data_IF_307375121749
#
_entry.id   IF_307375121749
#
_cell.length_a   1.000
_cell.length_b   1.000
_cell.length_c   1.000
_cell.angle_alpha   90.00
_cell.angle_beta   90.00
_cell.angle_gamma   90.00
#
_symmetry.space_group_name_H-M   'P 1'
#
loop_
_entity.id
_entity.type
_entity.pdbx_description
1 polymer ?
#
# COMPACT_ATOMS: atom_id res chain seq x y z
N UNK A 1 -15.21 -16.75 18.16
CA UNK A 1 -15.77 -16.50 16.48
C UNK A 1 -14.63 -15.67 15.62
N UNK A 2 -14.38 -15.91 14.52
CA UNK A 2 -13.41 -15.61 13.46
C UNK A 2 -14.24 -14.18 12.98
N UNK A 3 -13.52 -12.99 13.12
CA UNK A 3 -14.00 -11.90 12.49
C UNK A 3 -14.21 -11.65 10.96
N UNK A 4 -14.45 -11.20 9.69
CA UNK A 4 -14.12 -10.66 8.50
C UNK A 4 -12.91 -10.39 8.59
N UNK A 5 -12.33 -9.58 9.49
CA UNK A 5 -11.09 -9.05 8.68
C UNK A 5 -9.89 -10.60 9.41
N UNK A 6 -10.09 -11.08 10.56
CA UNK A 6 -9.42 -12.31 10.81
C UNK A 6 -9.87 -13.33 9.88
N UNK A 7 -10.35 -13.19 8.89
CA UNK A 7 -10.62 -14.46 7.91
C UNK A 7 -10.37 -13.88 6.96
N UNK A 8 -10.42 -12.62 5.97
CA UNK A 8 -9.21 -12.43 5.22
C UNK A 8 -8.27 -12.18 5.38
N UNK A 9 -6.88 -11.88 6.95
CA UNK A 9 -6.07 -12.43 7.19
C UNK A 9 -5.23 -13.57 7.46
N UNK A 10 -6.54 -14.56 7.20
CA UNK A 10 -5.62 -16.31 7.05
C UNK A 10 -5.78 -16.38 5.30
N UNK A 11 -6.52 -15.54 4.53
CA UNK A 11 -5.88 -15.54 3.15
C UNK A 11 -4.94 -15.06 2.57
N UNK A 12 -4.34 -13.80 3.69
CA UNK A 12 -3.36 -13.01 3.30
C UNK A 12 -2.30 -14.02 3.77
N UNK A 13 -1.86 -15.21 4.91
CA UNK A 13 -1.43 -15.73 5.45
C UNK A 13 -0.60 -16.72 4.11
N UNK A 14 -2.00 -17.62 3.57
CA UNK A 14 -1.98 -18.38 2.59
C UNK A 14 -1.41 -17.60 1.54
N UNK A 15 -1.32 -16.63 0.91
CA UNK A 15 -0.96 -15.72 -0.33
C UNK A 15 0.08 -15.01 0.44
N UNK A 16 1.10 -14.85 1.23
CA UNK A 16 1.95 -14.06 1.38
C UNK A 16 3.19 -14.62 0.70
N UNK A 17 4.04 -13.40 0.27
CA UNK A 17 5.29 -14.05 -0.48
C UNK A 17 6.20 -13.49 0.23
N UNK A 18 6.40 -13.33 1.17
CA UNK A 18 7.71 -12.79 2.63
C UNK A 18 7.39 -12.63 3.39
N UNK A 19 8.33 -13.04 4.35
CA UNK A 19 7.81 -13.03 5.75
C UNK A 19 7.17 -11.98 6.60
N UNK A 20 7.69 -10.54 5.89
CA UNK A 20 6.87 -9.64 6.28
C UNK A 20 5.49 -9.33 6.17
N UNK A 21 5.22 -10.16 4.83
CA UNK A 21 3.55 -9.89 4.52
C UNK A 21 3.00 -10.73 5.49
N UNK A 22 3.51 -11.97 5.61
CA UNK A 22 3.37 -13.63 6.62
C UNK A 22 2.83 -12.60 7.92
N UNK A 23 4.08 -11.85 8.33
CA UNK A 23 4.19 -11.31 9.43
C UNK A 23 2.96 -10.12 9.73
N UNK A 24 2.87 -9.78 8.79
CA UNK A 24 1.34 -7.87 8.91
C UNK A 24 0.08 -9.08 9.16
N UNK A 25 -0.12 -10.24 8.11
CA UNK A 25 -1.02 -11.15 8.12
C UNK A 25 -1.60 -11.76 9.24
N UNK A 26 -0.38 -11.98 9.88
CA UNK A 26 -0.56 -12.71 11.63
C UNK A 26 -1.21 -11.93 12.54
N UNK A 27 -0.24 -10.51 12.24
CA UNK A 27 -0.63 -9.64 13.34
C UNK A 27 -2.53 -9.38 12.79
N UNK A 28 -2.67 -9.33 11.79
CA UNK A 28 -4.21 -9.06 11.57
C UNK A 28 -4.86 -9.87 11.88
N UNK A 29 -4.56 -11.76 11.93
CA UNK A 29 -5.19 -12.57 12.14
C UNK A 29 -5.30 -12.38 14.13
N UNK A 30 -4.23 -12.32 14.85
CA UNK A 30 -4.38 -12.03 15.98
C UNK A 30 -5.69 -10.78 16.46
N UNK A 31 -6.27 -10.17 15.49
CA UNK A 31 -7.16 -9.07 15.99
C UNK A 31 -6.55 -7.32 16.17
N UNK A 32 -5.86 -7.31 15.57
CA UNK A 32 -4.60 -6.16 15.91
C UNK A 32 -5.58 -4.97 15.46
N UNK A 33 -6.26 -5.20 13.52
CA UNK A 33 -6.72 -4.44 13.18
C UNK A 33 -8.50 -4.10 13.51
N UNK A 34 -8.75 -4.95 13.87
CA UNK A 34 -10.52 -4.87 14.86
C UNK A 34 -10.72 -4.85 15.98
N UNK A 35 -9.26 -4.85 17.06
CA UNK A 35 -9.37 -4.00 18.20
C UNK A 35 -9.37 -2.13 18.04
N UNK A 36 -8.63 -1.72 17.37
CA UNK A 36 -8.50 -0.46 16.62
C UNK A 36 -9.70 -0.28 16.34
N UNK A 37 -10.40 -1.28 15.56
CA UNK A 37 -11.96 -0.93 14.53
C UNK A 37 -12.77 -0.55 15.75
N UNK A 38 -12.80 -1.62 16.43
CA UNK A 38 -13.49 -1.53 17.52
C UNK A 38 -13.78 -0.37 19.16
N UNK A 39 -12.68 -0.36 19.46
CA UNK A 39 -12.39 0.57 20.27
C UNK A 39 -12.99 2.32 19.75
N UNK A 40 -12.27 2.29 18.38
CA UNK A 40 -12.56 3.63 17.85
C UNK A 40 -14.47 3.55 17.89
N UNK A 41 -14.71 2.35 17.11
CA UNK A 41 -16.64 2.50 17.38
C UNK A 41 -16.94 2.83 18.33
N UNK A 42 -16.21 2.14 19.63
CA UNK A 42 -16.86 2.22 20.76
C UNK A 42 -16.46 3.39 21.62
N UNK A 43 -16.04 4.60 20.67
CA UNK A 43 -15.80 5.72 21.34
C UNK A 43 -16.70 6.77 20.74
N UNK A 44 -16.91 6.57 19.42
CA UNK A 44 -17.93 7.21 18.79
C UNK A 44 -19.31 7.19 19.23
N UNK A 45 -19.26 5.91 19.66
CA UNK A 45 -20.70 5.55 19.92
C UNK A 45 -20.95 5.90 21.45
N UNK A 46 -19.74 6.42 22.38
CA UNK A 46 -20.03 6.97 23.14
C UNK A 46 -20.15 8.76 23.31
N UNK A 47 -19.85 9.00 22.23
CA UNK A 47 -19.71 10.28 21.71
C UNK A 47 -21.35 10.95 21.54
N UNK A 48 -21.52 9.84 20.39
CA UNK A 48 -23.14 10.10 20.03
C UNK A 48 -24.30 10.04 21.49
N UNK A 49 -24.23 8.95 22.36
CA UNK A 49 -24.51 8.90 23.29
C UNK A 49 -24.65 10.26 24.04
N UNK A 50 -23.48 10.53 24.27
CA UNK A 50 -23.67 11.72 25.27
C UNK A 50 -24.05 13.12 24.37
N UNK A 51 -23.96 12.89 22.75
CA UNK A 51 -24.93 14.31 22.47
C UNK A 51 -25.82 13.90 22.45
N UNK A 52 -26.67 12.66 22.39
CA UNK A 52 -28.29 12.69 22.59
C UNK A 52 -29.19 12.65 23.87
N UNK A 53 -28.11 12.67 24.70
CA UNK A 53 -28.31 13.31 26.02
C UNK A 53 -28.71 14.38 26.19
N UNK A 54 -27.48 15.32 25.72
CA UNK A 54 -27.33 16.82 25.89
C UNK A 54 -28.64 17.28 24.67
N UNK A 55 -29.10 17.09 23.81
CA UNK A 55 -30.49 16.98 22.62
C UNK A 55 -31.71 16.57 23.63
N UNK A 56 -32.06 15.79 24.15
CA UNK A 56 -32.79 15.51 24.80
C UNK A 56 -33.30 16.16 25.86
N UNK A 57 -31.99 16.89 26.77
CA UNK A 57 -32.37 17.88 27.85
C UNK A 57 -31.50 19.04 28.04
N UNK A 58 -32.04 20.03 26.93
CA UNK A 58 -31.38 21.15 26.81
C UNK A 58 -31.67 22.53 27.65
N UNK A 59 -31.94 22.02 28.90
CA UNK A 59 -32.61 22.91 30.18
C UNK A 59 -31.06 24.03 30.65
N UNK A 60 -30.08 24.04 29.98
CA UNK A 60 -29.32 25.10 30.07
C UNK A 60 -28.42 25.67 28.82
N UNK A 61 -28.54 27.16 27.70
CA UNK A 61 -28.19 27.47 27.13
C UNK A 61 -26.51 26.93 26.84
N UNK A 62 -25.69 26.54 28.21
CA UNK A 62 -24.32 26.32 28.19
C UNK A 62 -24.08 25.05 27.10
N UNK A 63 -25.34 24.16 27.30
CA UNK A 63 -25.44 22.50 27.03
C UNK A 63 -24.90 22.54 25.44
N UNK A 64 -25.54 23.09 24.63
CA UNK A 64 -25.04 22.90 23.20
C UNK A 64 -23.36 23.61 22.92
N UNK A 65 -23.28 24.67 23.53
CA UNK A 65 -21.82 25.10 22.94
C UNK A 65 -21.04 23.89 23.72
N UNK A 66 -20.95 23.69 24.77
CA UNK A 66 -20.13 22.27 25.23
C UNK A 66 -20.42 21.56 24.53
N UNK A 67 -21.45 20.66 23.74
CA UNK A 67 -21.60 19.65 23.25
C UNK A 67 -20.98 19.61 21.52
N UNK A 68 -20.93 20.86 21.22
CA UNK A 68 -20.63 21.06 20.12
C UNK A 68 -18.63 20.85 20.50
N UNK A 69 -18.42 21.43 20.81
CA UNK A 69 -16.71 21.58 21.60
C UNK A 69 -16.24 20.07 21.35
N UNK A 70 -17.13 19.25 22.16
CA UNK A 70 -17.00 17.49 22.77
C UNK A 70 -16.90 17.45 21.28
N UNK A 71 -17.97 17.55 20.28
CA UNK A 71 -18.25 16.82 18.88
C UNK A 71 -17.01 17.21 18.17
N UNK A 72 -16.16 18.27 18.21
CA UNK A 72 -15.11 19.12 17.41
C UNK A 72 -13.98 18.22 18.02
N UNK A 73 -13.84 17.91 19.42
CA UNK A 73 -12.37 17.89 19.97
C UNK A 73 -12.39 15.88 19.46
N UNK A 74 -13.90 15.37 19.37
CA UNK A 74 -13.44 13.77 19.50
C UNK A 74 -13.44 13.74 17.74
N UNK A 75 -14.32 14.20 16.71
CA UNK A 75 -13.74 14.25 15.73
C UNK A 75 -12.47 14.07 15.24
N UNK A 76 -12.11 15.55 15.40
CA UNK A 76 -10.79 15.23 15.13
C UNK A 76 -9.16 14.29 15.41
N UNK A 77 -9.97 14.03 16.77
CA UNK A 77 -8.91 12.64 17.11
C UNK A 77 -9.34 11.13 16.41
N UNK A 78 -10.58 11.57 15.56
CA UNK A 78 -10.70 9.82 14.85
C UNK A 78 -10.22 10.30 13.81
N UNK A 79 -10.45 11.41 13.15
CA UNK A 79 -9.81 11.85 11.52
C UNK A 79 -8.64 11.74 11.93
N UNK A 80 -7.70 11.96 12.49
CA UNK A 80 -6.08 11.59 12.83
C UNK A 80 -5.95 10.59 13.32
N UNK A 81 -6.57 9.57 13.68
CA UNK A 81 -6.26 8.40 13.86
C UNK A 81 -6.24 7.58 12.90
N UNK A 82 -7.80 7.68 12.11
CA UNK A 82 -8.26 6.59 11.06
C UNK A 82 -7.24 7.52 9.45
N UNK A 83 -6.67 8.45 9.51
CA UNK A 83 -6.05 9.36 8.85
C UNK A 83 -4.37 8.88 8.64
N UNK A 84 -3.60 8.21 10.06
CA UNK A 84 -2.80 7.99 10.31
C UNK A 84 -3.10 6.10 9.71
N UNK A 85 -3.84 5.90 10.12
CA UNK A 85 -4.01 4.23 9.33
C UNK A 85 -3.72 4.09 8.15
N UNK A 86 -4.55 4.95 7.38
CA UNK A 86 -4.46 5.46 6.09
C UNK A 86 -2.98 5.58 5.43
N UNK A 87 -2.30 5.80 6.61
CA UNK A 87 -0.67 6.02 5.90
C UNK A 87 -0.06 5.13 5.33
N UNK A 88 -0.25 4.35 6.53
CA UNK A 88 -0.32 2.58 6.47
C UNK A 88 -0.12 2.18 4.98
N UNK A 89 -1.30 2.37 4.48
CA UNK A 89 -1.67 1.58 3.41
C UNK A 89 -1.03 1.24 2.34
N UNK A 90 -0.20 2.32 1.97
CA UNK A 90 0.42 2.05 0.60
C UNK A 90 1.70 1.12 0.57
N UNK A 91 2.19 1.01 2.14
CA UNK A 91 3.01 -0.28 2.43
C UNK A 91 2.50 -1.15 2.81
N UNK A 92 1.47 -1.25 3.26
CA UNK A 92 0.91 -2.78 3.47
C UNK A 92 0.04 -3.12 1.72
N UNK A 93 0.16 -2.30 1.21
CA UNK A 93 -0.42 -3.14 -0.10
C UNK A 93 0.59 -3.09 -0.94
N UNK A 94 2.26 -2.80 -1.41
CA UNK A 94 2.88 -2.98 -1.34
C UNK A 94 3.56 -4.72 -1.05
N UNK A 95 3.13 -4.79 0.61
CA UNK A 95 3.81 -5.98 1.24
C UNK A 95 2.68 -6.83 0.67
N UNK A 96 1.33 -6.94 0.68
CA UNK A 96 0.48 -8.10 -0.27
C UNK A 96 0.39 -7.89 -1.72
N UNK A 97 0.41 -7.27 -2.45
CA UNK A 97 0.51 -7.26 -4.00
C UNK A 97 1.95 -7.26 -4.93
N UNK A 98 3.00 -6.57 -4.21
CA UNK A 98 4.34 -6.65 -4.55
C UNK A 98 4.33 -5.45 -5.49
N UNK A 99 5.45 -4.61 -5.74
CA UNK A 99 6.01 -4.09 -6.81
C UNK A 99 5.92 -4.45 -8.06
N UNK A 100 4.90 -4.20 -9.13
CA UNK A 100 4.86 -4.54 -10.57
C UNK A 100 6.27 -3.89 -11.16
N UNK A 101 7.40 -4.92 -11.36
CA UNK A 101 8.24 -4.21 -11.74
C UNK A 101 8.57 -5.06 -13.01
N UNK A 102 9.11 -3.96 -14.18
CA UNK A 102 9.70 -3.98 -15.57
C UNK A 102 11.00 -3.91 -15.71
N UNK A 103 11.88 -5.02 -16.13
CA UNK A 103 13.22 -5.08 -16.79
C UNK A 103 13.35 -5.02 -18.15
N UNK A 104 13.58 -3.49 -18.48
CA UNK A 104 14.28 -2.64 -19.71
C UNK A 104 15.25 -2.71 -19.71
N UNK A 105 16.03 -2.98 -21.17
CA UNK A 105 16.99 -2.22 -21.89
C UNK A 105 17.19 -3.44 -23.18
N UNK A 106 18.18 -2.68 -24.09
CA UNK A 106 18.75 -3.35 -25.47
C UNK A 106 19.02 -5.00 -25.37
N UNK A 107 18.74 -5.83 -25.96
CA UNK A 107 19.68 -7.03 -26.20
C UNK A 107 20.89 -7.12 -25.46
N UNK A 108 21.38 -7.64 -24.75
CA UNK A 108 22.55 -8.60 -24.17
C UNK A 108 23.29 -6.95 -23.47
N UNK A 109 22.39 -6.47 -22.77
CA UNK A 109 22.87 -5.63 -21.56
C UNK A 109 22.94 -6.50 -20.31
N UNK A 110 22.19 -7.99 -20.02
CA UNK A 110 22.68 -8.39 -18.80
C UNK A 110 20.64 -8.50 -18.26
N UNK A 111 19.57 -8.26 -19.16
CA UNK A 111 18.11 -8.06 -18.39
C UNK A 111 18.29 -9.56 -17.79
N UNK A 112 18.38 -10.78 -18.68
CA UNK A 112 18.10 -12.17 -18.11
C UNK A 112 19.44 -12.64 -17.08
N UNK A 113 20.13 -12.29 -17.23
CA UNK A 113 20.99 -12.23 -16.43
C UNK A 113 20.91 -12.01 -14.59
N UNK A 114 20.16 -10.42 -14.53
CA UNK A 114 20.39 -9.47 -14.05
C UNK A 114 18.45 -10.04 -13.01
N UNK A 115 17.83 -10.73 -13.91
CA UNK A 115 16.61 -11.76 -13.05
C UNK A 115 16.98 -12.49 -12.63
N UNK A 116 17.65 -13.48 -13.29
CA UNK A 116 18.51 -15.21 -13.15
C UNK A 116 19.00 -14.93 -11.51
N UNK A 117 20.22 -14.14 -11.23
CA UNK A 117 20.64 -13.45 -9.90
C UNK A 117 19.43 -12.74 -8.97
N UNK A 118 18.60 -11.59 -9.61
CA UNK A 118 17.38 -11.83 -8.45
C UNK A 118 16.84 -13.08 -8.04
N UNK A 119 16.57 -14.07 -8.89
CA UNK A 119 15.68 -15.07 -8.49
C UNK A 119 16.67 -16.18 -7.99
N UNK A 120 17.73 -16.17 -7.91
CA UNK A 120 18.87 -16.96 -7.21
C UNK A 120 18.91 -16.83 -5.73
N UNK A 121 18.98 -15.19 -5.48
CA UNK A 121 19.44 -14.52 -4.10
C UNK A 121 18.24 -14.82 -3.23
N UNK A 122 16.85 -14.38 -3.78
CA UNK A 122 16.24 -14.93 -2.33
C UNK A 122 14.86 -16.28 -3.11
N UNK A 123 14.99 -17.04 -2.05
CA UNK A 123 13.90 -18.22 -2.05
C UNK A 123 12.33 -17.67 -3.08
N UNK A 124 12.22 -17.54 -4.72
CA UNK A 124 11.00 -17.16 -5.17
C UNK A 124 10.03 -18.46 -3.88
N UNK A 125 9.20 -18.13 -3.27
CA UNK A 125 8.05 -18.76 -2.80
C UNK A 125 7.26 -18.79 -4.33
N UNK A 126 7.50 -19.63 -5.28
CA UNK A 126 6.50 -20.72 -5.87
C UNK A 126 5.01 -21.05 -5.50
N UNK A 127 4.08 -20.82 -5.09
CA UNK A 127 2.94 -21.50 -5.07
C UNK A 127 2.12 -22.03 -5.85
N UNK A 128 2.75 -23.12 -6.20
CA UNK A 128 2.11 -24.31 -7.05
C UNK A 128 0.21 -24.13 -6.04
N UNK A 129 -0.13 -23.49 -6.25
CA UNK A 129 -1.97 -23.83 -6.06
C UNK A 129 -2.34 -24.68 -6.86
N UNK A 130 -2.02 -26.04 -7.02
CA UNK A 130 -3.03 -26.72 -7.91
C UNK A 130 -4.80 -26.07 -8.04
N UNK A 131 -5.14 -26.47 -9.19
CA UNK A 131 -6.23 -26.26 -8.93
C UNK A 131 -7.17 -24.69 -9.79
N UNK A 132 -6.06 -23.49 -10.27
CA UNK A 132 -6.07 -22.10 -11.10
C UNK A 132 -5.56 -22.66 -12.27
N UNK A 133 -6.19 -23.51 -13.12
CA UNK A 133 -5.96 -23.93 -14.88
C UNK A 133 -6.51 -22.66 -15.79
N UNK A 134 -5.64 -21.27 -15.53
CA UNK A 134 -5.20 -20.46 -16.84
C UNK A 134 -4.70 -19.09 -16.47
N UNK A 135 -4.24 -18.61 -15.16
CA UNK A 135 -3.78 -17.33 -14.48
C UNK A 135 -2.62 -17.68 -14.87
N UNK A 136 -2.20 -16.82 -15.56
CA UNK A 136 -0.87 -16.19 -15.82
C UNK A 136 0.47 -16.38 -14.71
N UNK A 137 1.82 -17.04 -15.25
CA UNK A 137 2.60 -17.63 -13.93
C UNK A 137 3.11 -16.05 -13.66
N UNK A 138 2.45 -15.73 -12.77
CA UNK A 138 3.33 -14.67 -12.21
C UNK A 138 4.39 -14.87 -11.06
N UNK A 139 5.35 -14.27 -11.44
CA UNK A 139 6.96 -14.46 -11.24
C UNK A 139 7.07 -13.27 -9.98
N UNK A 140 7.44 -13.57 -8.62
CA UNK A 140 8.06 -12.72 -7.75
C UNK A 140 9.44 -12.87 -7.42
N UNK A 141 10.06 -12.00 -7.03
CA UNK A 141 11.36 -11.95 -6.18
C UNK A 141 10.92 -10.91 -4.90
N UNK A 142 11.55 -12.06 -3.73
CA UNK A 142 12.02 -11.36 -2.45
C UNK A 142 12.77 -10.41 -2.70
N UNK A 143 12.84 -9.06 -2.18
CA UNK A 143 14.20 -8.02 -2.32
C UNK A 143 14.38 -7.53 -0.80
N UNK A 144 14.53 -8.70 0.12
CA UNK A 144 14.65 -7.60 1.57
C UNK A 144 13.61 -8.01 2.41
N UNK A 145 12.22 -8.55 1.94
CA UNK A 145 11.18 -8.97 2.72
C UNK A 145 10.29 -8.43 1.75
N UNK A 146 10.52 -7.47 0.58
CA UNK A 146 9.81 -6.25 -0.50
C UNK A 146 9.48 -7.51 -1.46
N UNK A 147 8.26 -7.86 -1.91
CA UNK A 147 8.07 -9.14 -3.13
C UNK A 147 7.92 -8.03 -4.52
N UNK A 148 8.73 -8.47 -5.11
CA UNK A 148 8.62 -7.84 -6.56
C UNK A 148 7.89 -8.37 -7.26
N UNK A 149 6.85 -8.49 -7.94
CA UNK A 149 6.05 -8.94 -9.53
C UNK A 149 6.73 -8.39 -10.43
N UNK A 150 7.26 -9.87 -11.06
CA UNK A 150 7.79 -8.88 -12.39
C UNK A 150 6.83 -9.11 -13.15
N UNK A 151 7.03 -8.33 -14.41
CA UNK A 151 6.20 -7.79 -15.46
C UNK A 151 6.91 -8.56 -17.07
N UNK A 152 6.19 -8.96 -17.96
CA UNK A 152 6.52 -9.08 -19.25
C UNK A 152 7.60 -9.55 -19.15
N UNK A 153 7.97 -10.89 -18.09
CA UNK A 153 9.04 -11.96 -18.32
C UNK A 153 9.48 -12.89 -19.40
N UNK A 154 8.18 -13.23 -20.20
CA UNK A 154 8.66 -13.83 -21.61
C UNK A 154 9.66 -13.16 -22.38
N UNK A 155 9.57 -11.93 -22.89
CA UNK A 155 10.86 -10.82 -23.43
C UNK A 155 11.94 -11.10 -23.10
N UNK A 156 12.10 -11.82 -21.86
CA UNK A 156 13.22 -10.97 -20.78
C UNK A 156 14.08 -12.81 -21.08
N UNK A 157 12.90 -13.68 -21.31
CA UNK A 157 13.51 -15.01 -21.57
C UNK A 157 13.84 -15.52 -23.08
N UNK A 158 13.31 -14.97 -23.64
CA UNK A 158 13.31 -14.95 -25.24
C UNK A 158 14.21 -14.09 -25.80
N UNK A 159 15.44 -14.82 -25.76
CA UNK A 159 16.97 -14.78 -26.64
C UNK A 159 16.87 -15.42 -27.55
N UNK A 160 16.84 -14.27 -28.43
CA UNK A 160 17.87 -14.92 -29.61
C UNK A 160 17.08 -13.81 -30.97
N UNK A 161 17.59 -13.18 -31.57
CA UNK A 161 17.37 -12.98 -33.15
C UNK A 161 16.25 -12.84 -33.79
N UNK A 162 15.44 -12.08 -33.11
CA UNK A 162 14.81 -11.00 -34.36
C UNK A 162 13.60 -10.46 -33.67
N UNK A 163 13.57 -8.88 -33.90
CA UNK A 163 13.03 -7.62 -33.62
C UNK A 163 13.48 -6.64 -32.45
N UNK A 164 14.05 -5.98 -33.20
CA UNK A 164 14.28 -4.94 -32.82
C UNK A 164 13.15 -3.59 -32.90
N UNK A 165 12.33 -3.80 -33.76
CA UNK A 165 11.58 -2.77 -33.42
C UNK A 165 10.42 -3.16 -31.87
N UNK A 166 10.07 -4.43 -32.03
CA UNK A 166 9.43 -4.98 -30.67
C UNK A 166 9.56 -4.50 -29.55
N UNK A 167 10.96 -4.47 -29.04
CA UNK A 167 11.83 -4.34 -27.68
C UNK A 167 10.99 -2.74 -27.54
N UNK A 168 10.95 -1.70 -28.25
CA UNK A 168 10.77 -0.62 -27.87
C UNK A 168 9.26 -0.64 -27.36
N UNK A 169 7.85 -1.60 -28.03
CA UNK A 169 6.67 -1.33 -27.99
C UNK A 169 6.21 -1.99 -27.19
N UNK A 170 7.19 -3.33 -27.01
CA UNK A 170 7.24 -4.22 -25.36
C UNK A 170 7.45 -3.15 -24.02
N UNK A 171 8.23 -2.76 -24.49
CA UNK A 171 8.92 -1.77 -23.29
C UNK A 171 7.91 -0.16 -22.82
N UNK A 172 7.27 -0.09 -23.81
CA UNK A 172 6.52 1.08 -23.48
C UNK A 172 4.76 0.55 -23.18
N UNK A 173 4.50 -0.73 -23.23
CA UNK A 173 3.24 -1.10 -22.48
C UNK A 173 3.81 -1.97 -20.84
N UNK A 174 5.33 -2.43 -20.81
CA UNK A 174 5.28 -2.82 -19.45
C UNK A 174 5.80 -1.62 -18.57
N UNK A 175 5.96 -0.38 -19.58
CA UNK A 175 5.96 1.16 -18.31
C UNK A 175 4.88 1.47 -17.92
N UNK A 176 3.86 1.41 -18.82
CA UNK A 176 2.60 1.89 -18.50
C UNK A 176 1.94 0.76 -17.78
N UNK A 177 2.49 -0.37 -16.96
CA UNK A 177 1.79 -1.62 -16.22
C UNK A 177 2.59 -1.36 -14.77
N UNK A 178 3.91 -1.32 -15.12
CA UNK A 178 4.70 -1.01 -13.97
C UNK A 178 4.96 0.39 -13.07
N UNK A 179 4.80 -0.20 -11.36
CA UNK A 179 4.84 0.64 -10.69
C UNK A 179 6.33 0.97 -10.44
N UNK A 180 7.80 -0.14 -11.00
CA UNK A 180 8.99 0.57 -10.94
C UNK A 180 9.74 -0.03 -12.27
N UNK A 181 10.68 0.67 -12.93
CA UNK A 181 11.49 -0.13 -13.93
C UNK A 181 12.61 0.15 -13.56
N UNK A 182 13.32 -1.07 -13.69
CA UNK A 182 15.00 -1.11 -13.10
C UNK A 182 15.27 -0.80 -15.30
N UNK A 183 15.66 0.05 -15.11
CA UNK A 183 16.49 0.07 -16.70
C UNK A 183 18.12 -0.36 -16.89
N UNK A 184 18.20 -1.17 -17.76
CA UNK A 184 19.51 -2.06 -17.70
C UNK A 184 20.32 -1.59 -19.10
N UNK A 185 21.65 -0.72 -18.75
CA UNK A 185 22.52 -0.43 -19.36
C UNK A 185 24.04 -1.45 -19.45
N UNK A 186 24.73 -1.33 -20.52
CA UNK A 186 25.84 -1.90 -20.83
C UNK A 186 27.03 -0.45 -20.44
N UNK A 187 27.32 -0.61 -19.52
CA UNK A 187 28.87 0.09 -19.05
C UNK A 187 29.70 0.24 -19.76
N UNK A 188 30.01 -0.82 -21.02
CA UNK A 188 31.34 -1.50 -21.38
C UNK A 188 31.23 -0.72 -22.69
N UNK A 189 29.90 -0.16 -23.19
CA UNK A 189 29.57 0.16 -24.66
C UNK A 189 29.20 1.68 -24.66
N UNK A 190 29.32 2.76 -25.47
CA UNK A 190 28.78 3.61 -25.83
C UNK A 190 27.19 3.61 -25.75
N UNK A 191 26.40 4.63 -25.45
CA UNK A 191 25.44 4.97 -25.69
C UNK A 191 24.71 4.56 -26.87
N UNK A 192 23.82 3.99 -27.26
CA UNK A 192 23.10 3.70 -28.41
C UNK A 192 21.98 4.75 -28.60
N UNK A 193 21.36 4.71 -29.56
CA UNK A 193 20.33 5.60 -30.25
C UNK A 193 19.16 4.66 -29.21
N UNK A 194 18.94 3.68 -28.97
CA UNK A 194 17.61 2.87 -28.53
C UNK A 194 18.19 2.90 -27.05
N UNK A 195 19.22 2.68 -26.05
CA UNK A 195 19.69 3.22 -24.69
C UNK A 195 19.05 4.64 -24.82
N UNK A 196 19.01 6.33 -25.08
CA UNK A 196 18.69 6.98 -25.45
C UNK A 196 16.96 7.02 -25.19
N UNK A 197 16.33 6.25 -25.96
CA UNK A 197 15.00 6.48 -26.55
C UNK A 197 14.42 5.73 -25.06
N UNK A 198 15.13 4.52 -24.75
CA UNK A 198 14.45 4.11 -23.58
C UNK A 198 14.83 4.65 -21.86
N UNK A 199 15.80 5.85 -21.89
CA UNK A 199 15.76 6.82 -21.27
C UNK A 199 14.89 7.67 -20.88
N UNK A 200 14.89 8.32 -22.09
CA UNK A 200 13.78 9.26 -22.78
C UNK A 200 12.38 8.70 -22.27
N UNK A 201 11.64 7.63 -22.81
CA UNK A 201 10.64 7.21 -22.55
C UNK A 201 10.23 6.59 -21.16
N UNK A 202 11.18 6.06 -19.85
CA UNK A 202 11.04 6.13 -18.72
C UNK A 202 11.57 7.64 -17.46
N UNK A 203 11.81 8.31 -18.45
CA UNK A 203 12.00 9.48 -17.42
C UNK A 203 11.36 9.79 -16.68
N UNK A 204 9.36 9.73 -16.50
CA UNK A 204 8.68 9.79 -16.38
C UNK A 204 8.21 8.74 -14.57
N UNK A 205 8.81 7.82 -15.10
CA UNK A 205 7.99 6.49 -14.32
C UNK A 205 9.23 7.11 -13.16
N UNK A 206 8.76 5.73 -12.13
CA UNK A 206 9.90 5.17 -10.85
C UNK A 206 10.94 4.35 -11.42
N UNK A 207 12.23 5.33 -11.92
CA UNK A 207 13.17 4.36 -12.55
C UNK A 207 13.97 4.01 -11.59
N UNK A 208 15.32 2.71 -11.85
CA UNK A 208 15.98 3.02 -11.50
C UNK A 208 17.31 2.50 -12.73
N UNK A 209 18.35 3.36 -12.65
CA UNK A 209 18.85 3.30 -13.93
C UNK A 209 20.18 2.20 -13.31
N UNK A 210 20.35 0.82 -14.20
CA UNK A 210 21.62 0.10 -14.03
C UNK A 210 22.65 -0.09 -14.88
N UNK A 211 23.92 0.44 -14.69
CA UNK A 211 25.01 0.13 -15.74
C UNK A 211 25.80 -1.44 -15.17
N UNK A 212 25.77 -2.07 -16.27
CA UNK A 212 25.83 -3.15 -15.76
C UNK A 212 27.01 -3.91 -16.45
N UNK A 213 28.01 -4.57 -16.36
CA UNK A 213 29.27 -5.33 -16.82
C UNK A 213 30.67 -4.32 -16.44
N UNK A 214 30.16 -3.37 -15.22
CA UNK A 214 31.05 -2.51 -14.48
C UNK A 214 32.87 -3.61 -14.19
N UNK A 215 32.89 -4.88 -14.29
CA UNK A 215 33.97 -5.47 -14.55
C UNK A 215 34.47 -5.68 -15.72
N UNK A 216 34.42 -5.33 -16.67
CA UNK A 216 34.97 -4.54 -18.33
C UNK A 216 34.98 -3.25 -18.22
N UNK A 217 36.27 -2.71 -19.27
CA UNK A 217 36.39 -1.34 -19.26
C UNK A 217 35.40 -0.52 -19.81
N UNK A 218 34.45 0.89 -19.15
CA UNK A 218 33.63 1.28 -19.20
C UNK A 218 34.08 2.44 -20.08
N UNK A 219 33.06 2.01 -20.86
CA UNK A 219 32.89 3.25 -22.23
C UNK A 219 31.63 4.11 -22.66
N UNK A 220 30.66 3.78 -21.66
CA UNK A 220 29.88 4.74 -21.22
C UNK A 220 29.90 6.06 -20.66
N UNK A 221 29.48 7.44 -21.34
CA UNK A 221 29.50 8.50 -21.13
C UNK A 221 28.73 8.92 -19.77
N UNK A 222 29.49 9.41 -18.76
CA UNK A 222 28.13 9.40 -17.42
C UNK A 222 27.59 10.52 -17.50
N UNK A 223 28.06 11.81 -18.00
CA UNK A 223 27.27 13.06 -18.22
C UNK A 223 26.05 12.88 -19.07
N UNK A 224 25.95 12.04 -19.59
CA UNK A 224 24.21 11.65 -20.35
C UNK A 224 23.50 10.81 -19.52
N UNK A 225 23.79 10.58 -18.30
CA UNK A 225 23.16 9.89 -17.52
C UNK A 225 22.59 10.12 -16.27
N UNK A 226 21.50 9.59 -15.64
CA UNK A 226 21.14 10.10 -14.02
C UNK A 226 21.95 9.82 -13.18
N UNK A 227 22.62 11.23 -12.10
CA UNK A 227 23.57 11.44 -11.60
C UNK A 227 23.48 9.43 -10.63
N UNK A 228 21.94 9.34 -10.09
CA UNK A 228 21.49 8.24 -9.18
C UNK A 228 21.78 6.59 -9.82
N UNK A 229 22.48 6.77 -10.81
CA UNK A 229 22.24 5.55 -11.64
C UNK A 229 23.31 4.72 -11.11
N UNK A 230 23.06 3.53 -10.56
CA UNK A 230 23.77 2.25 -10.21
C UNK A 230 24.58 1.20 -10.57
N UNK A 231 26.00 1.50 -10.92
CA UNK A 231 27.06 0.73 -11.51
C UNK A 231 27.26 -1.04 -10.56
N UNK A 232 27.06 -1.36 -11.44
CA UNK A 232 26.84 -3.24 -10.89
C UNK A 232 27.39 -4.18 -11.67
N UNK A 233 27.66 -5.29 -11.61
CA UNK A 233 28.41 -6.65 -12.59
C UNK A 233 27.70 -7.71 -11.84
N UNK A 234 26.40 -7.86 -12.48
CA UNK A 234 25.38 -9.30 -12.51
C UNK A 234 26.39 -10.78 -11.96
N UNK A 235 27.29 -10.52 -12.73
CA UNK A 235 28.32 -11.88 -13.36
C UNK A 235 29.27 -11.91 -11.99
N UNK A 236 29.68 -10.53 -10.39
CA UNK A 236 30.48 -11.12 -10.45
C UNK A 236 29.45 -10.33 -8.85
N UNK A 237 28.30 -10.06 -9.50
CA UNK A 237 27.32 -10.55 -8.17
C UNK A 237 27.96 -9.03 -7.20
N UNK A 238 28.24 -7.20 -7.85
CA UNK A 238 29.02 -6.26 -7.32
C UNK A 238 27.42 -5.22 -7.30
N UNK A 239 27.32 -4.98 -5.82
CA UNK A 239 26.52 -3.51 -6.24
C UNK A 239 24.89 -4.03 -6.38
N UNK A 240 24.60 -5.41 -6.43
CA UNK A 240 23.37 -5.75 -6.40
C UNK A 240 22.54 -5.32 -5.18
N UNK A 241 23.36 -5.48 -3.80
CA UNK A 241 22.31 -4.85 -2.15
C UNK A 241 22.06 -3.36 -2.62
N UNK A 242 22.64 -2.41 -3.36
CA UNK A 242 22.45 -0.80 -4.13
C UNK A 242 21.09 -0.74 -4.25
N UNK A 243 20.36 -1.84 -4.91
CA UNK A 243 19.20 -1.58 -6.21
C UNK A 243 18.56 -1.90 -4.87
N UNK A 244 18.39 -2.69 -4.42
CA UNK A 244 17.76 -2.69 -2.45
C UNK A 244 17.70 -1.87 -1.93
N UNK A 245 18.58 -1.28 -1.43
CA UNK A 245 17.57 -0.06 -0.54
C UNK A 245 18.18 1.14 -1.75
N UNK A 246 17.65 1.49 -2.95
CA UNK A 246 17.04 2.44 -3.80
C UNK A 246 15.81 2.19 -3.76
N UNK A 247 15.14 0.57 -3.85
CA UNK A 247 13.72 0.36 -3.38
C UNK A 247 13.45 0.64 -2.74
N UNK A 248 13.77 0.97 -1.49
CA UNK A 248 13.05 1.03 -0.22
C UNK A 248 13.52 2.31 0.05
N UNK A 249 14.69 3.47 -0.38
CA UNK A 249 14.17 4.59 -0.67
C UNK A 249 12.53 5.07 -1.33
N UNK A 250 12.89 4.46 -2.40
CA UNK A 250 11.75 4.78 -3.13
C UNK A 250 10.55 4.93 -2.63
N UNK A 251 9.93 3.72 -2.35
CA UNK A 251 8.94 3.02 -2.29
C UNK A 251 8.76 3.25 -0.44
N UNK A 252 9.39 3.43 0.85
CA UNK A 252 9.28 3.09 2.17
C UNK A 252 9.76 4.24 2.84
N UNK A 253 11.21 4.98 2.43
CA UNK A 253 11.86 6.42 3.08
C UNK A 253 10.73 7.56 3.53
N UNK A 254 10.27 7.60 2.13
CA UNK A 254 9.41 8.92 2.13
C UNK A 254 7.58 8.97 2.79
N UNK A 255 7.70 7.85 3.36
CA UNK A 255 6.05 7.19 4.48
C UNK A 255 6.09 7.75 5.61
N UNK A 256 7.15 8.68 5.98
CA UNK A 256 7.02 8.38 7.40
C UNK A 256 7.98 7.32 8.22
N UNK A 257 8.45 7.66 9.59
CA UNK A 257 8.83 6.81 10.64
C UNK A 257 7.37 6.29 11.29
N UNK A 258 7.26 5.08 10.23
CA UNK A 258 6.29 3.70 10.91
C UNK A 258 7.16 2.88 11.76
N UNK A 259 6.36 2.75 12.87
CA UNK A 259 7.20 1.87 14.39
C UNK A 259 7.06 0.62 13.58
N UNK A 260 8.20 -0.28 13.58
CA UNK A 260 8.41 -1.55 13.70
C UNK A 260 7.41 -2.26 13.97
N UNK A 261 6.70 -2.22 14.63
CA UNK A 261 5.35 -2.97 15.18
C UNK A 261 4.00 -2.27 14.81
N UNK A 262 4.05 -1.66 13.84
CA UNK A 262 2.71 -1.23 13.29
C UNK A 262 1.97 -2.06 11.99
N UNK A 263 0.78 -2.18 12.43
CA UNK A 263 -0.29 -2.89 11.45
C UNK A 263 -0.64 -2.05 10.03
N UNK A 264 0.15 -2.95 9.10
CA UNK A 264 -0.56 -2.06 7.63
C UNK A 264 -1.21 -2.22 7.11
N UNK A 265 -2.38 -1.59 6.73
CA UNK A 265 -3.79 -1.73 6.32
C UNK A 265 -3.19 -2.23 4.92
N UNK A 266 -3.30 -3.29 4.26
CA UNK A 266 -3.07 -4.24 2.94
C UNK A 266 -4.05 -4.43 1.84
N UNK A 267 -5.30 -4.28 3.04
CA UNK A 267 -6.74 -4.70 2.02
C UNK A 267 -7.61 -3.48 1.30
N UNK A 268 -7.98 -3.54 0.02
CA UNK A 268 -8.52 -2.68 -0.49
C UNK A 268 -9.62 -2.46 0.02
N UNK A 269 -10.30 -3.12 0.35
CA UNK A 269 -11.74 -3.01 0.97
C UNK A 269 -11.52 -2.15 2.43
N UNK A 270 -10.72 -2.41 3.41
CA UNK A 270 -10.51 -1.66 4.66
C UNK A 270 -10.14 -0.32 4.39
N UNK A 271 -9.53 0.21 2.78
CA UNK A 271 -8.54 1.18 2.94
C UNK A 271 -9.75 1.83 2.27
N UNK A 272 -11.02 1.42 1.08
CA UNK A 272 -12.02 2.24 1.10
C UNK A 272 -12.88 2.37 1.90
N UNK A 273 -13.12 1.29 3.11
CA UNK A 273 -14.08 2.12 4.15
C UNK A 273 -13.90 3.24 5.04
N UNK A 274 -12.67 2.76 5.54
CA UNK A 274 -11.40 4.14 6.22
C UNK A 274 -11.30 5.26 5.37
N UNK A 275 -11.06 5.15 3.72
CA UNK A 275 -11.25 6.65 3.52
C UNK A 275 -12.80 7.19 3.48
N UNK A 276 -13.82 6.25 3.34
CA UNK A 276 -15.00 7.01 2.93
C UNK A 276 -15.23 7.04 4.81
N UNK A 277 -14.97 6.93 6.25
CA UNK A 277 -15.31 7.15 7.26
C UNK A 277 -14.63 8.23 7.54
N UNK A 278 -13.41 8.66 6.79
CA UNK A 278 -12.52 9.83 6.65
C UNK A 278 -13.82 11.25 6.59
N UNK A 279 -14.04 11.14 5.21
CA UNK A 279 -14.78 11.24 4.48
C UNK A 279 -15.67 12.01 5.13
N UNK A 280 -16.63 11.19 5.93
CA UNK A 280 -17.47 11.36 6.70
C UNK A 280 -17.44 12.13 7.84
N UNK A 281 -16.17 11.76 8.60
CA UNK A 281 -15.62 12.67 9.85
C UNK A 281 -15.55 14.26 9.29
N UNK A 282 -14.84 14.49 8.21
CA UNK A 282 -14.29 15.85 7.78
C UNK A 282 -15.87 16.85 7.47
N UNK A 283 -16.99 15.93 6.88
CA UNK A 283 -18.54 16.35 6.85
C UNK A 283 -18.91 17.12 7.85
N UNK A 284 -18.44 16.54 9.12
CA UNK A 284 -18.97 16.55 10.60
C UNK A 284 -17.90 17.95 11.17
N UNK A 285 -16.79 17.77 10.45
CA UNK A 285 -15.81 19.10 11.20
C UNK A 285 -16.10 20.20 10.09
N UNK A 286 -16.71 20.15 8.84
CA UNK A 286 -17.18 21.25 7.97
C UNK A 286 -18.42 21.80 8.40
N UNK A 287 -19.58 21.21 9.12
CA UNK A 287 -20.48 21.19 9.65
C UNK A 287 -20.12 22.17 10.97
N UNK A 288 -19.72 21.34 11.31
CA UNK A 288 -19.23 22.52 12.65
C UNK A 288 -18.79 23.81 12.76
N UNK A 289 -17.51 24.17 11.44
CA UNK A 289 -17.23 25.42 11.17
C UNK A 289 -18.53 26.23 10.57
N UNK A 290 -19.31 25.61 9.93
CA UNK A 290 -20.62 25.94 9.35
C UNK A 290 -21.68 26.52 10.29
N UNK A 291 -21.41 26.23 11.75
CA UNK A 291 -22.40 26.38 12.28
C UNK A 291 -23.29 25.59 12.21
N UNK A 292 -23.58 24.45 11.95
CA UNK A 292 -24.86 23.31 11.63
C UNK A 292 -25.24 22.89 12.96
N UNK A 293 -26.62 22.73 12.83
CA UNK A 293 -27.03 22.25 14.58
C UNK A 293 -26.75 20.64 14.51
N UNK A 294 -26.74 20.28 15.78
CA UNK A 294 -25.99 19.53 16.47
C UNK A 294 -26.09 18.02 16.00
N UNK A 295 -28.06 17.89 15.58
CA UNK A 295 -28.40 16.66 15.18
C UNK A 295 -28.29 16.85 13.89
N UNK A 296 -27.99 17.29 13.04
CA UNK A 296 -27.62 17.30 11.60
C UNK A 296 -26.11 17.08 11.43
N UNK A 297 -25.10 17.30 12.69
CA UNK A 297 -23.75 16.25 12.88
C UNK A 297 -23.55 15.18 12.91
N UNK A 298 -24.68 14.76 13.78
CA UNK A 298 -24.66 13.49 14.33
C UNK A 298 -25.12 12.24 13.10
N UNK A 299 -25.98 13.09 12.13
CA UNK A 299 -26.11 12.03 11.36
C UNK A 299 -24.53 10.97 10.33
N UNK A 300 -23.96 12.50 10.12
CA UNK A 300 -22.82 11.53 9.82
C UNK A 300 -21.57 11.16 10.57
N UNK A 301 -21.88 11.17 11.99
CA UNK A 301 -20.79 10.90 12.95
C UNK A 301 -21.70 9.37 12.98
N UNK A 302 -22.60 9.16 13.04
CA UNK A 302 -23.86 7.98 13.28
C UNK A 302 -22.82 6.64 11.81
N UNK A 303 -23.26 7.56 10.52
CA UNK A 303 -22.41 6.89 9.41
C UNK A 303 -21.27 6.58 9.38
N UNK A 304 -20.15 7.06 10.19
CA UNK A 304 -18.55 6.89 10.71
C UNK A 304 -18.81 5.79 11.44
N UNK A 305 -19.58 5.58 12.29
CA UNK A 305 -19.50 4.31 13.02
C UNK A 305 -20.22 3.06 12.20
N UNK A 306 -21.46 3.42 11.35
CA UNK A 306 -21.51 1.88 10.37
C UNK A 306 -20.28 2.04 9.33
N UNK A 307 -19.72 2.85 8.96
CA UNK A 307 -18.82 2.36 8.03
C UNK A 307 -17.70 1.49 8.53
N UNK A 308 -17.12 1.85 9.37
CA UNK A 308 -16.25 0.97 10.99
C UNK A 308 -16.43 0.24 10.78
N UNK A 309 -18.11 -0.55 10.98
CA UNK A 309 -18.76 -1.74 11.44
C UNK A 309 -18.42 -2.55 10.00
N UNK A 310 -18.42 -2.02 8.85
CA UNK A 310 -18.45 -2.62 7.87
C UNK A 310 -17.27 -3.54 7.60
N UNK A 311 -15.93 -2.74 7.93
CA UNK A 311 -14.70 -3.64 8.14
C UNK A 311 -14.87 -4.98 9.02
N UNK A 312 -15.21 -4.87 10.10
CA UNK A 312 -15.21 -6.32 10.67
C UNK A 312 -16.52 -7.06 10.63
N UNK A 313 -17.27 -6.65 9.83
CA UNK A 313 -18.18 -7.71 9.64
C UNK A 313 -19.44 -7.24 10.62
N UNK A 314 -19.27 -6.63 11.36
CA UNK A 314 -20.60 -5.89 12.66
C UNK A 314 -21.61 -4.74 11.85
N UNK A 315 -22.33 -4.96 11.14
CA UNK A 315 -23.09 -4.09 10.48
C UNK A 315 -24.63 -4.30 11.07
N UNK A 316 -24.78 -3.56 12.03
CA UNK A 316 -25.93 -3.79 13.09
C UNK A 316 -26.61 -2.73 13.54
N UNK A 317 -27.81 -1.73 12.89
CA UNK A 317 -28.39 -0.57 13.73
C UNK A 317 -28.98 -0.96 14.94
N UNK A 318 -29.25 -2.06 15.50
CA UNK A 318 -30.07 -2.69 16.64
C UNK A 318 -28.76 -2.40 17.77
N UNK A 319 -27.47 -2.77 17.58
CA UNK A 319 -26.60 -2.45 18.87
C UNK A 319 -26.37 -0.88 18.83
N UNK A 320 -26.30 -0.10 18.13
CA UNK A 320 -26.78 1.28 18.38
C UNK A 320 -27.70 1.67 19.23
N UNK A 321 -28.76 1.13 18.92
CA UNK A 321 -30.44 1.22 19.45
C UNK A 321 -29.84 0.75 20.58
N UNK A 322 -29.24 -0.46 20.79
CA UNK A 322 -29.71 -1.38 22.53
C UNK A 322 -28.33 -0.82 23.27
N UNK A 323 -27.47 0.07 22.65
CA UNK A 323 -26.63 0.76 24.04
C UNK A 323 -26.70 2.12 24.10
N UNK A 324 -27.45 2.91 23.34
CA UNK A 324 -28.30 3.94 23.51
C UNK A 324 -29.51 4.13 24.67
N UNK A 325 -29.79 3.16 24.56
CA UNK A 325 -31.26 2.59 25.76
C UNK A 325 -30.74 2.22 26.99
N UNK A 326 -29.59 1.01 27.04
CA UNK A 326 -28.69 1.15 27.93
C UNK A 326 -28.32 1.37 28.73
N UNK A 327 -27.49 3.04 28.25
CA UNK A 327 -26.87 4.01 28.96
C UNK A 327 -27.85 5.56 29.53
N UNK A 328 -28.90 5.30 28.96
CA UNK A 328 -30.61 5.60 29.63
C UNK A 328 -31.29 5.16 30.80
N UNK A 329 -30.52 5.59 31.77
CA UNK A 329 -31.28 5.40 33.05
C UNK A 329 -32.88 5.96 32.87
N UNK A 330 -34.01 4.73 31.93
CA UNK A 330 -35.03 4.84 31.82
C UNK A 330 -35.52 4.60 33.07
N UNK A 331 -35.82 5.75 34.15
CA UNK A 331 -36.07 5.72 35.56
C UNK A 331 -36.83 4.30 36.05
N UNK A 332 -36.06 4.49 37.39
CA UNK A 332 -36.63 3.66 38.49
C UNK A 332 -37.88 4.50 39.23
#
# INVERSE_FOLDING_TARGET
RVDLTQAEAVMDIIRAKTDKAMNNAVKQLDGSLSDLINSTRQEILNTLAQVEVNIDYPEYDDVEEATTEIIREKTLEFEQLLTQLLKTARRGKILREGISTAIIGRPNVGKSSLLNNLLREDKAIVTDIEGTTRDVIEEYVNINGVPLKLIDTAGIRETDDLVEQIGVERSKKALQEADLVLLVLNASEQLTDQDRQLLEISQDSNRIVLLNKTDLEEKIELDQLPTDAIKISVLHNQNIDKIEDRINQLFFENAGIVEQDATYLSNARHISLIEKAVESLQAVNQGLELGMPVDLLQVDLTRTWEILGEITGDAAPDELITQLFSQFCLGK
#
